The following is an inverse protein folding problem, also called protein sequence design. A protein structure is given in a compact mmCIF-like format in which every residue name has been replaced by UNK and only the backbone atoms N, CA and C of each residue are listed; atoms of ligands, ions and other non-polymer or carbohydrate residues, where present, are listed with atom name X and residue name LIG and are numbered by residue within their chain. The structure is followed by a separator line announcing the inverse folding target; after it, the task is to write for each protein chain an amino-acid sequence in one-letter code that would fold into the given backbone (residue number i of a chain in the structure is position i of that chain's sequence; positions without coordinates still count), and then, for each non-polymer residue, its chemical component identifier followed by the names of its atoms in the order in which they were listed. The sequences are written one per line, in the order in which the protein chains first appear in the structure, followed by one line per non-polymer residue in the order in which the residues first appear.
data_IF_884001077331
#
_entry.id   IF_884001077331
#
_cell.length_a   1.000
_cell.length_b   1.000
_cell.length_c   1.000
_cell.angle_alpha   90.00
_cell.angle_beta   90.00
_cell.angle_gamma   90.00
#
_symmetry.space_group_name_H-M   'P 1'
#
loop_
_entity.id
_entity.type
_entity.pdbx_description
1 polymer ?
#
# COMPACT_ATOMS: atom_id res chain seq x y z
N UNK A 1 -35.36 -8.93 0.13
CA UNK A 1 -34.41 -7.80 0.66
C UNK A 1 -32.83 -8.34 0.57
N UNK A 2 -32.10 -8.53 0.10
CA UNK A 2 -30.91 -8.80 0.63
C UNK A 2 -30.04 -7.21 1.05
N UNK A 3 -30.13 -7.20 2.44
CA UNK A 3 -28.93 -6.26 2.45
C UNK A 3 -27.45 -5.88 2.57
N UNK A 4 -26.92 -5.59 0.99
CA UNK A 4 -25.99 -5.72 1.09
C UNK A 4 -24.73 -5.12 1.74
N UNK A 5 -24.12 -5.61 2.61
CA UNK A 5 -23.37 -5.48 3.47
C UNK A 5 -21.48 -5.22 3.03
N UNK A 6 -21.76 -5.59 1.41
CA UNK A 6 -20.65 -5.55 1.32
C UNK A 6 -19.65 -4.52 0.64
N UNK A 7 -20.00 -3.54 0.74
CA UNK A 7 -18.83 -2.25 0.57
C UNK A 7 -18.20 -1.72 2.66
N UNK A 8 -17.07 -1.98 2.58
CA UNK A 8 -16.46 -2.22 3.89
C UNK A 8 -15.97 -0.08 3.65
N UNK A 9 -15.56 -0.28 2.34
CA UNK A 9 -14.66 0.74 1.97
C UNK A 9 -15.27 2.48 2.77
N UNK A 10 -14.09 2.70 3.75
CA UNK A 10 -14.45 4.26 4.43
C UNK A 10 -14.14 5.16 3.73
N UNK A 11 -13.03 5.17 2.32
CA UNK A 11 -12.15 6.33 1.82
C UNK A 11 -12.78 5.94 0.31
N UNK A 12 -12.95 7.25 -0.48
CA UNK A 12 -13.61 6.96 -1.77
C UNK A 12 -11.35 6.38 -2.43
N UNK A 13 -11.43 6.17 -3.07
CA UNK A 13 -10.25 5.44 -4.32
C UNK A 13 -9.83 6.46 -5.39
N UNK A 14 -8.86 6.62 -5.80
CA UNK A 14 -8.01 7.48 -6.69
C UNK A 14 -7.40 6.68 -7.97
N UNK A 15 -7.60 6.53 -8.79
CA UNK A 15 -6.64 5.45 -9.73
C UNK A 15 -5.02 6.50 -9.76
N UNK A 16 -4.34 5.86 -9.90
CA UNK A 16 -2.63 6.74 -9.92
C UNK A 16 -1.91 5.76 -9.57
N UNK A 17 -0.86 5.81 -10.64
CA UNK A 17 0.30 5.47 -10.60
C UNK A 17 1.37 5.62 -9.98
N UNK A 18 1.81 5.16 -8.93
CA UNK A 18 3.22 6.01 -7.94
C UNK A 18 4.33 5.03 -7.89
N UNK A 19 5.42 5.03 -8.10
CA UNK A 19 6.25 4.37 -7.81
C UNK A 19 6.43 4.10 -6.26
N UNK A 20 6.02 3.05 -5.46
CA UNK A 20 6.98 2.68 -4.27
C UNK A 20 7.80 1.57 -4.29
N UNK A 21 8.16 1.41 -2.83
CA UNK A 21 8.96 0.49 -2.43
C UNK A 21 8.42 -0.46 -1.50
N UNK A 22 7.87 -1.64 -1.13
CA UNK A 22 7.37 -2.15 -0.60
C UNK A 22 8.47 -3.32 0.08
N UNK A 23 8.16 -2.89 1.94
CA UNK A 23 9.26 -4.27 2.02
C UNK A 23 8.52 -5.25 3.18
N UNK A 24 8.43 -6.59 3.09
CA UNK A 24 7.77 -7.57 4.18
C UNK A 24 8.55 -7.94 5.33
N UNK A 25 7.70 -7.17 6.12
CA UNK A 25 8.25 -7.43 7.42
C UNK A 25 8.32 -8.65 8.38
N UNK A 26 9.08 -9.44 8.43
CA UNK A 26 9.32 -11.15 8.63
C UNK A 26 9.82 -10.85 10.46
N UNK A 27 8.74 -11.92 11.08
CA UNK A 27 8.96 -12.02 12.71
C UNK A 27 9.79 -12.86 13.11
N UNK A 28 10.87 -13.42 11.96
CA UNK A 28 12.15 -14.27 12.62
C UNK A 28 13.11 -13.49 11.96
N UNK A 29 13.42 -12.84 11.14
CA UNK A 29 14.52 -11.76 10.39
C UNK A 29 15.32 -11.57 11.82
N UNK A 30 16.75 -11.64 11.95
CA UNK A 30 17.58 -11.29 13.14
C UNK A 30 18.29 -10.10 12.19
N UNK A 31 17.87 -9.67 11.34
CA UNK A 31 18.74 -8.59 10.74
C UNK A 31 17.71 -8.09 9.48
N UNK A 32 17.35 -6.77 9.44
CA UNK A 32 16.42 -6.04 8.33
C UNK A 32 16.84 -6.63 7.13
N UNK A 33 18.62 -6.56 6.80
CA UNK A 33 19.06 -6.83 5.43
C UNK A 33 18.34 -8.13 4.76
N UNK A 34 17.70 -8.99 5.50
CA UNK A 34 17.25 -10.43 4.56
C UNK A 34 15.90 -9.58 4.69
N UNK A 35 15.13 -8.40 4.46
CA UNK A 35 13.69 -8.58 4.26
C UNK A 35 13.80 -8.72 2.33
N UNK A 36 12.76 -8.82 1.92
CA UNK A 36 12.64 -8.76 0.55
C UNK A 36 11.98 -7.17 0.30
N UNK A 37 12.63 -6.47 -0.34
CA UNK A 37 12.32 -5.17 -1.10
C UNK A 37 11.79 -5.47 -2.38
N UNK A 38 10.88 -4.58 -2.59
CA UNK A 38 9.99 -4.89 -3.82
C UNK A 38 9.87 -3.65 -4.38
N UNK A 39 10.21 -3.25 -5.44
CA UNK A 39 9.74 -2.43 -6.35
C UNK A 39 8.50 -2.44 -6.80
N UNK A 40 7.32 -1.35 -6.67
CA UNK A 40 5.71 -1.84 -7.51
C UNK A 40 5.46 -0.27 -7.73
N UNK A 41 4.33 -0.16 -8.58
CA UNK A 41 3.23 0.97 -8.75
C UNK A 41 2.10 0.75 -8.09
N UNK A 42 1.55 1.68 -7.62
CA UNK A 42 0.03 2.00 -7.41
C UNK A 42 -0.81 1.61 -8.78
N UNK A 43 -2.12 1.06 -8.17
CA UNK A 43 -3.24 1.00 -8.96
C UNK A 43 -3.94 2.15 -8.36
N UNK A 44 -4.67 2.04 -8.03
CA UNK A 44 -5.37 3.06 -6.80
C UNK A 44 -5.01 3.75 -5.43
N UNK A 45 -5.48 4.94 -4.89
CA UNK A 45 -5.06 5.00 -3.56
C UNK A 45 -6.09 5.83 -2.45
N UNK A 46 -6.34 6.10 -1.37
CA UNK A 46 -7.09 6.21 -0.62
C UNK A 46 -6.56 6.69 0.81
N UNK A 47 -6.87 7.65 1.30
CA UNK A 47 -5.89 8.03 2.90
C UNK A 47 -6.25 6.83 3.99
N UNK A 48 -6.42 5.69 3.62
CA UNK A 48 -6.22 4.65 4.76
C UNK A 48 -5.98 3.49 3.65
N UNK A 49 -5.36 3.44 2.72
CA UNK A 49 -5.23 2.07 1.24
C UNK A 49 -4.73 2.62 0.23
N UNK A 50 -4.07 1.39 -0.38
CA UNK A 50 -3.10 1.01 -1.81
C UNK A 50 -4.19 -0.30 -2.11
N UNK A 51 -4.19 0.24 -3.36
CA UNK A 51 -3.63 -1.00 -4.22
C UNK A 51 -2.46 -1.43 -5.13
N UNK A 52 -1.90 -2.49 -4.88
CA UNK A 52 -0.69 -2.79 -6.11
C UNK A 52 -0.76 -3.53 -6.31
N UNK A 53 0.40 -4.23 -7.85
CA UNK A 53 0.78 -5.16 -8.39
C UNK A 53 2.26 -5.34 -7.79
N UNK A 54 2.10 -6.73 -7.95
CA UNK A 54 3.89 -7.54 -7.54
C UNK A 54 3.55 -8.71 -8.11
N UNK A 55 5.22 -9.45 -8.42
CA UNK A 55 5.37 -10.41 -9.17
C UNK A 55 5.36 -11.53 -8.30
N UNK A 56 5.34 -11.60 -7.38
CA UNK A 56 5.22 -12.66 -6.14
C UNK A 56 4.62 -12.39 -5.33
N UNK A 57 3.63 -13.72 -5.19
CA UNK A 57 2.90 -13.79 -4.12
C UNK A 57 3.23 -12.97 -2.77
N UNK A 58 2.68 -12.13 -1.65
CA UNK A 58 2.31 -12.03 -0.28
C UNK A 58 1.33 -12.29 0.40
N UNK A 59 1.17 -12.80 1.30
CA UNK A 59 0.30 -13.91 2.03
C UNK A 59 -0.65 -12.53 2.63
N UNK A 60 -1.94 -12.84 2.60
CA UNK A 60 -3.02 -12.00 3.60
C UNK A 60 -2.71 -12.03 5.03
N UNK A 61 -2.63 -10.69 5.76
CA UNK A 61 -2.16 -10.60 6.61
C UNK A 61 -0.45 -9.78 6.98
N UNK A 62 0.29 -10.38 6.35
CA UNK A 62 1.28 -9.55 6.04
C UNK A 62 1.60 -8.02 6.40
N UNK A 63 2.72 -7.94 7.57
CA UNK A 63 3.06 -6.27 7.58
C UNK A 63 3.83 -6.30 6.80
N UNK A 64 3.77 -4.39 6.29
CA UNK A 64 4.81 -3.98 4.76
C UNK A 64 5.02 -2.99 5.72
N UNK A 65 6.62 -2.68 5.38
CA UNK A 65 6.76 -1.33 5.30
C UNK A 65 6.52 -0.64 3.71
N UNK A 66 6.65 0.17 3.88
CA UNK A 66 5.88 1.10 2.07
C UNK A 66 6.79 2.40 2.20
N UNK A 67 7.41 2.41 1.44
CA UNK A 67 8.35 3.77 1.03
C UNK A 67 7.69 4.20 0.16
N UNK A 68 7.31 5.56 0.02
CA UNK A 68 6.52 6.68 -1.40
C UNK A 68 7.69 7.50 -1.32
N UNK A 69 9.10 7.39 -2.54
CA UNK A 69 9.34 8.40 -2.93
C UNK A 69 8.69 9.67 -3.82
N UNK A 70 8.82 10.94 -3.06
CA UNK A 70 8.48 11.92 -3.54
C UNK A 70 9.59 12.88 -3.63
N UNK A 71 9.48 13.80 -5.12
CA UNK A 71 10.64 14.62 -5.70
C UNK A 71 10.36 15.51 -5.24
N UNK A 72 9.88 16.20 -4.29
CA UNK A 72 9.83 16.78 -3.42
C UNK A 72 10.04 17.26 -1.92
N UNK A 73 10.62 15.74 -1.61
CA UNK A 73 10.83 15.71 -0.09
C UNK A 73 12.10 15.67 0.09
N UNK A 74 12.88 15.31 0.61
CA UNK A 74 14.40 15.07 1.33
C UNK A 74 14.61 13.41 1.47
N UNK A 75 13.44 13.14 2.34
CA UNK A 75 13.36 11.96 2.59
C UNK A 75 11.84 11.24 1.52
N UNK A 76 12.14 9.47 1.54
CA UNK A 76 10.75 9.18 1.52
C UNK A 76 9.35 9.35 2.50
N UNK A 77 8.69 9.18 2.27
CA UNK A 77 7.46 9.32 2.91
C UNK A 77 7.30 7.42 3.46
N UNK A 78 7.36 7.25 4.53
CA UNK A 78 7.74 5.71 5.37
C UNK A 78 6.07 5.82 6.12
N UNK A 79 5.53 4.65 5.23
CA UNK A 79 4.29 3.99 5.98
C UNK A 79 4.29 2.67 6.41
N UNK A 80 3.16 2.30 7.09
CA UNK A 80 3.17 0.79 7.73
C UNK A 80 1.69 0.56 7.02
N UNK A 81 1.89 -0.90 6.56
CA UNK A 81 0.66 -1.54 6.31
C UNK A 81 0.67 -2.99 6.06
N UNK A 82 -0.86 -3.48 5.93
CA UNK A 82 -1.32 -4.80 6.43
C UNK A 82 -2.25 -5.46 4.96
N UNK A 83 -1.76 -6.64 4.78
CA UNK A 83 -2.37 -6.70 3.33
C UNK A 83 -3.38 -7.45 3.57
N UNK A 84 -4.87 -6.64 3.51
CA UNK A 84 -6.13 -7.16 3.50
C UNK A 84 -6.71 -8.69 2.87
N UNK A 85 -6.11 -8.43 1.50
CA UNK A 85 -6.55 -9.52 0.40
C UNK A 85 -5.49 -9.83 -0.82
N UNK A 86 -5.22 -10.83 -0.91
CA UNK A 86 -4.39 -10.88 -2.34
C UNK A 86 -4.93 -12.09 -3.12
N UNK A 87 -4.38 -11.41 -3.95
CA UNK A 87 -5.27 -12.45 -5.74
C UNK A 87 -4.17 -12.37 -6.92
N UNK A 88 -4.44 -13.79 -7.36
CA UNK A 88 -3.34 -13.72 -8.64
C UNK A 88 -3.96 -12.89 -9.55
N UNK A 89 -3.01 -11.71 -10.61
CA UNK A 89 -3.48 -11.10 -11.81
C UNK A 89 -3.74 -12.26 -12.81
N UNK A 90 -4.83 -11.39 -13.09
CA UNK A 90 -5.80 -12.76 -14.59
C UNK A 90 -4.99 -12.95 -15.66
N UNK A 91 -4.17 -12.07 -16.08
CA UNK A 91 -2.37 -13.01 -17.21
C UNK A 91 -1.83 -13.90 -16.64
N UNK A 92 -1.66 -14.48 -15.51
CA UNK A 92 -1.13 -15.49 -14.55
C UNK A 92 0.40 -14.56 -14.65
N UNK A 93 0.44 -13.56 -14.34
CA UNK A 93 1.76 -12.61 -14.43
C UNK A 93 1.61 -12.08 -12.88
N UNK A 94 2.26 -12.45 -11.96
CA UNK A 94 1.79 -11.82 -10.51
C UNK A 94 0.60 -11.65 -9.87
N UNK A 95 0.24 -10.61 -8.61
CA UNK A 95 -0.58 -10.54 -7.75
C UNK A 95 -0.93 -9.27 -7.74
N UNK A 96 -2.22 -8.80 -7.48
CA UNK A 96 -2.91 -7.81 -6.97
C UNK A 96 -3.02 -7.71 -5.47
N UNK A 97 -2.22 -6.67 -4.50
CA UNK A 97 -2.54 -6.89 -3.09
C UNK A 97 -3.49 -5.50 -2.98
N UNK A 98 -4.23 -6.15 -1.60
CA UNK A 98 -4.87 -4.71 -1.40
C UNK A 98 -4.39 -4.47 -0.02
N UNK A 99 -3.80 -3.07 0.37
CA UNK A 99 -3.19 -3.07 1.69
C UNK A 99 -4.25 -1.54 2.35
N UNK A 100 -3.92 -2.13 3.83
CA UNK A 100 -5.08 -1.31 4.64
C UNK A 100 -3.78 -0.43 5.39
N UNK A 101 -3.66 0.90 5.39
CA UNK A 101 -2.85 1.84 6.00
C UNK A 101 -2.99 1.17 7.71
N UNK A 102 -1.81 1.16 8.18
CA UNK A 102 -1.75 1.22 9.69
C UNK A 102 -1.57 2.35 10.13
N UNK A 103 -1.75 2.82 11.33
CA UNK A 103 -0.84 4.24 11.77
C UNK A 103 1.11 4.68 11.71
N UNK A 104 0.88 5.09 11.05
CA UNK A 104 2.84 5.33 11.19
C UNK A 104 3.39 6.42 11.71
N UNK A 105 4.12 7.27 11.67
CA UNK A 105 4.37 8.82 12.14
C UNK A 105 3.28 9.33 12.41
N UNK A 106 2.73 10.37 12.98
CA UNK A 106 1.85 11.29 12.82
C UNK A 106 2.25 12.23 11.49
N UNK A 107 3.43 12.65 11.47
CA UNK A 107 3.88 13.52 10.19
C UNK A 107 4.12 12.84 8.97
N UNK A 108 3.89 11.32 8.48
CA UNK A 108 4.05 10.64 7.99
C UNK A 108 2.35 10.67 7.33
N UNK A 109 1.70 10.02 8.09
CA UNK A 109 0.30 10.21 8.25
C UNK A 109 -0.11 11.58 7.48
N UNK A 110 0.19 12.73 8.39
CA UNK A 110 -0.31 13.90 7.74
C UNK A 110 0.28 14.17 6.08
N UNK A 111 1.29 14.17 5.71
CA UNK A 111 2.10 13.99 4.33
C UNK A 111 1.25 12.63 3.38
N UNK A 112 1.16 12.10 3.79
CA UNK A 112 0.26 10.91 2.96
C UNK A 112 -1.05 11.92 2.89
N UNK A 113 -1.74 12.13 3.77
CA UNK A 113 -3.39 12.78 3.55
C UNK A 113 -3.35 13.44 2.61
N UNK A 114 -2.01 14.81 2.88
CA UNK A 114 -2.13 16.07 2.60
C UNK A 114 -1.63 14.94 0.69
N UNK A 115 -1.36 14.46 0.27
CA UNK A 115 -0.64 13.91 -1.07
C UNK A 115 -2.43 13.60 -1.82
N UNK A 116 -2.81 12.48 -0.85
CA UNK A 116 -3.98 11.98 -1.76
C UNK A 116 -5.13 12.94 -1.41
N UNK A 117 -5.47 14.07 -0.82
CA UNK A 117 -5.79 14.89 -0.52
C UNK A 117 -5.66 15.96 -1.98
N UNK A 118 -4.66 16.38 -2.17
CA UNK A 118 -4.24 16.55 -3.72
C UNK A 118 -4.69 16.29 -4.75
N UNK A 119 -4.86 15.10 -5.24
CA UNK A 119 -5.03 14.30 -6.10
C UNK A 119 -7.04 14.57 -6.26
N UNK A 120 -7.64 14.77 -4.88
CA UNK A 120 -9.05 14.64 -4.75
C UNK A 120 -9.31 15.98 -5.74
N UNK A 121 -8.82 17.10 -5.47
CA UNK A 121 -8.89 18.38 -6.17
C UNK A 121 -8.66 18.34 -7.84
N UNK A 122 -7.94 17.27 -8.49
CA UNK A 122 -8.02 17.39 -10.05
C UNK A 122 -8.73 17.20 -10.43
#
# INVERSE_FOLDING_TARGET
MSNDFSDRRKHPRIDVSWAIYIEVVSRGSRTEADNTIVRCETVDVSVGGLKIWVPEPIAQGSHLNIAVPMADWKENLELAGMVIWSREAGDGKGYWLGLELADSSHEDMRKWYEAVQHLQKK
#
